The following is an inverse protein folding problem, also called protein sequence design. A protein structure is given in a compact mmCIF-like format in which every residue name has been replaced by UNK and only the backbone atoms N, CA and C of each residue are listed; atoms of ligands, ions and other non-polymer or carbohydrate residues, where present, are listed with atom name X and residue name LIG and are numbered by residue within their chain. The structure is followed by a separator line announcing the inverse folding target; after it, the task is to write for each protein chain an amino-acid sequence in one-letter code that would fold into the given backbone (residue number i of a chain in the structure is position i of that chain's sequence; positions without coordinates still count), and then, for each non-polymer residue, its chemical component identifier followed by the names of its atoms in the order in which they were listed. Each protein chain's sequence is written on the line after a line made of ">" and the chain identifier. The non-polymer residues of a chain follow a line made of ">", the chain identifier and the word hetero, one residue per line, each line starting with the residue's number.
data_IF_111696284218
#
_entry.id   IF_111696284218
#
_cell.length_a   1.000
_cell.length_b   1.000
_cell.length_c   1.000
_cell.angle_alpha   90.00
_cell.angle_beta   90.00
_cell.angle_gamma   90.00
#
_symmetry.space_group_name_H-M   'P 1'
#
loop_
_entity.id
_entity.type
_entity.pdbx_description
1 polymer ?
#
# COMPACT_ATOMS: atom_id res chain seq x y z
N UNK A 1 8.06 -9.52 -3.55
CA UNK A 1 7.16 -7.99 -3.47
C UNK A 1 6.69 -8.55 -1.68
N UNK A 2 7.36 -6.59 -0.84
CA UNK A 2 6.47 -6.67 0.21
C UNK A 2 5.22 -5.74 -0.18
N UNK A 3 3.68 -6.73 0.18
CA UNK A 3 2.74 -5.66 -0.51
C UNK A 3 2.26 -4.85 0.92
N UNK A 4 1.49 -4.41 1.35
CA UNK A 4 0.94 -4.08 2.71
C UNK A 4 -0.57 -3.49 2.61
N UNK A 5 -1.52 -3.85 3.02
CA UNK A 5 -0.93 -5.17 3.27
C UNK A 5 -1.63 -6.65 2.26
N UNK A 6 -0.46 -7.08 2.57
CA UNK A 6 -0.73 -8.36 1.41
C UNK A 6 -1.87 -9.46 1.82
N UNK A 7 -2.91 -9.31 2.34
CA UNK A 7 -3.89 -9.84 2.96
C UNK A 7 -5.41 -8.82 2.93
N UNK A 8 -4.78 -7.80 2.17
CA UNK A 8 -6.34 -7.07 1.72
C UNK A 8 -6.94 -7.54 0.57
N UNK A 9 -8.24 -7.64 0.37
CA UNK A 9 -8.38 -7.96 -1.15
C UNK A 9 -8.48 -7.50 -2.22
N UNK A 10 -8.34 -6.15 -2.05
CA UNK A 10 -7.58 -5.81 -3.38
C UNK A 10 -5.73 -6.09 -3.61
N UNK A 11 -5.38 -5.84 -2.74
CA UNK A 11 -3.88 -6.38 -2.78
C UNK A 11 -3.89 -7.71 -3.05
N UNK A 12 -4.74 -8.50 -2.90
CA UNK A 12 -4.60 -10.07 -3.62
C UNK A 12 -5.14 -10.48 -4.90
N UNK A 13 -6.38 -9.18 -5.12
CA UNK A 13 -6.84 -9.66 -6.49
C UNK A 13 -5.63 -8.97 -7.59
N UNK A 14 -5.03 -8.10 -7.20
CA UNK A 14 -3.58 -7.56 -8.30
C UNK A 14 -2.86 -8.71 -8.60
N UNK A 15 -2.71 -10.05 -7.99
CA UNK A 15 -2.04 -11.09 -8.61
C UNK A 15 -3.12 -11.48 -10.11
N UNK A 16 -2.57 -12.31 -10.59
CA UNK A 16 -2.71 -13.05 -11.48
C UNK A 16 -3.53 -14.35 -11.17
N UNK A 17 -5.08 -14.34 -11.40
CA UNK A 17 -5.45 -15.71 -10.64
C UNK A 17 -5.61 -17.00 -10.81
N UNK A 18 -4.30 -17.13 -12.29
CA UNK A 18 -3.90 -18.57 -12.74
C UNK A 18 -2.53 -18.84 -12.09
N UNK A 19 -1.88 -17.08 -11.12
CA UNK A 19 -0.44 -17.55 -10.45
C UNK A 19 0.45 -17.48 -11.70
N UNK A 20 0.28 -16.85 -12.76
CA UNK A 20 1.34 -17.06 -13.97
C UNK A 20 2.01 -15.60 -14.25
N UNK A 21 1.83 -14.74 -13.27
CA UNK A 21 2.44 -13.30 -12.92
C UNK A 21 3.83 -13.23 -12.84
N UNK A 22 4.74 -14.40 -12.07
CA UNK A 22 5.81 -14.77 -11.74
C UNK A 22 6.55 -13.67 -10.35
N UNK A 23 5.25 -12.86 -9.88
CA UNK A 23 5.55 -11.88 -8.74
C UNK A 23 4.76 -13.02 -7.31
N UNK A 24 6.17 -13.38 -6.08
CA UNK A 24 5.80 -13.71 -5.06
C UNK A 24 5.62 -12.70 -4.04
N UNK A 25 4.18 -12.46 -3.73
CA UNK A 25 4.43 -11.68 -2.25
C UNK A 25 4.32 -12.16 -0.93
N UNK A 26 4.95 -11.67 0.13
CA UNK A 26 5.26 -12.09 0.96
C UNK A 26 4.04 -11.77 1.81
N UNK A 27 4.22 -13.30 2.66
CA UNK A 27 2.47 -12.71 3.69
C UNK A 27 2.63 -12.09 4.75
N UNK A 28 1.66 -11.56 5.18
CA UNK A 28 1.43 -10.49 6.43
C UNK A 28 2.41 -11.10 7.72
N UNK A 29 3.57 -10.13 8.31
CA UNK A 29 4.07 -10.66 9.37
C UNK A 29 2.98 -10.32 10.61
N UNK A 30 3.20 -11.37 11.45
CA UNK A 30 2.07 -11.51 12.69
C UNK A 30 2.66 -10.71 14.00
N UNK A 31 2.24 -9.38 14.16
CA UNK A 31 1.97 -8.79 14.93
C UNK A 31 2.66 -9.68 16.52
N UNK A 32 3.95 -9.79 17.09
CA UNK A 32 4.61 -10.41 17.81
C UNK A 32 4.57 -11.79 18.21
N UNK A 33 4.22 -12.98 16.71
CA UNK A 33 3.85 -14.17 16.66
C UNK A 33 2.22 -14.71 16.81
N UNK A 34 1.68 -13.92 17.40
CA UNK A 34 0.33 -14.08 17.87
C UNK A 34 -0.83 -13.99 16.79
N UNK A 35 -1.49 -14.93 16.44
CA UNK A 35 -2.84 -15.03 15.41
C UNK A 35 -3.28 -13.98 14.98
N UNK A 36 -3.45 -13.69 13.89
CA UNK A 36 -3.70 -12.30 13.46
C UNK A 36 -4.93 -12.76 12.99
N UNK A 37 -6.27 -13.59 13.96
CA UNK A 37 -7.48 -13.86 14.01
C UNK A 37 -8.06 -12.64 14.64
N UNK A 38 -7.10 -12.34 15.31
CA UNK A 38 -7.95 -10.98 16.21
C UNK A 38 -8.52 -9.83 15.33
N UNK A 39 -9.71 -9.85 16.17
CA UNK A 39 -10.76 -8.42 15.54
C UNK A 39 -9.63 -7.53 15.67
N UNK A 40 -8.25 -7.38 16.63
CA UNK A 40 -8.28 -6.04 16.54
C UNK A 40 -7.11 -5.79 15.45
N UNK A 41 -7.31 -4.41 14.91
CA UNK A 41 -6.70 -3.82 13.79
C UNK A 41 -4.98 -3.81 14.76
N UNK A 42 -4.18 -4.26 14.30
CA UNK A 42 -2.61 -3.82 14.09
C UNK A 42 -2.52 -3.04 13.12
N UNK A 43 -1.70 -1.99 12.61
CA UNK A 43 -0.97 -1.77 11.94
C UNK A 43 0.22 -2.89 11.29
N UNK A 44 -0.01 -2.70 10.08
CA UNK A 44 0.93 -3.96 9.53
C UNK A 44 2.58 -3.59 9.45
N UNK A 45 2.99 -4.86 10.34
CA UNK A 45 4.28 -4.70 10.67
C UNK A 45 5.54 -4.04 10.21
N UNK A 46 4.82 -4.39 8.72
CA UNK A 46 5.87 -3.96 7.14
C UNK A 46 6.26 -2.11 7.57
N UNK A 47 4.95 -1.71 7.99
CA UNK A 47 5.02 -0.28 8.11
C UNK A 47 7.03 0.32 8.62
N UNK A 48 6.68 -0.70 9.70
CA UNK A 48 8.28 -0.04 10.51
C UNK A 48 9.59 -0.56 10.41
N UNK A 49 10.26 0.89 10.17
CA UNK A 49 11.47 0.99 9.87
C UNK A 49 12.42 -0.27 9.92
N UNK A 50 12.35 -0.58 11.32
CA UNK A 50 13.25 -1.77 11.97
C UNK A 50 12.99 -3.07 10.88
N UNK A 51 11.62 -2.98 10.99
CA UNK A 51 11.11 -4.41 9.70
C UNK A 51 11.85 -4.06 8.30
N UNK A 52 11.51 -3.25 8.01
CA UNK A 52 12.85 -2.88 6.42
C UNK A 52 14.33 -3.20 6.58
N UNK A 53 14.83 -2.45 7.37
CA UNK A 53 16.45 -3.04 8.14
C UNK A 53 16.54 -4.12 8.02
N UNK A 54 15.74 -5.01 9.31
CA UNK A 54 15.89 -6.57 8.90
C UNK A 54 15.48 -7.23 7.73
N UNK A 55 14.59 -7.39 6.62
CA UNK A 55 14.26 -8.12 5.75
C UNK A 55 14.05 -7.45 4.55
N UNK A 56 15.14 -6.18 4.25
CA UNK A 56 15.09 -5.82 2.82
C UNK A 56 15.73 -6.80 2.07
N UNK A 57 16.70 -8.01 2.59
CA UNK A 57 17.20 -9.13 1.16
C UNK A 57 15.70 -9.50 0.87
N UNK A 58 14.92 -9.78 1.43
CA UNK A 58 13.80 -10.93 0.96
C UNK A 58 12.92 -10.10 0.16
N UNK A 59 12.80 -9.02 -0.20
CA UNK A 59 12.07 -8.41 -1.28
C UNK A 59 12.42 -7.13 -1.75
N UNK A 60 12.46 -7.49 -3.17
CA UNK A 60 12.72 -6.37 -4.37
C UNK A 60 12.25 -5.29 -4.16
N UNK A 61 10.89 -4.64 -4.07
CA UNK A 61 9.61 -4.19 -4.39
C UNK A 61 8.85 -4.00 -2.90
N UNK A 62 8.43 -2.72 -2.68
CA UNK A 62 8.02 -2.26 -1.64
C UNK A 62 6.29 -1.30 -1.71
N UNK A 63 5.25 -2.07 -1.73
CA UNK A 63 4.17 -1.83 -2.46
C UNK A 63 2.97 -1.42 -1.04
N UNK A 64 3.07 -0.04 -1.09
CA UNK A 64 1.96 0.32 0.50
C UNK A 64 0.62 0.08 -0.82
N UNK A 65 -0.58 0.05 -0.05
CA UNK A 65 -1.79 0.07 -0.70
C UNK A 65 -2.97 0.60 0.61
N UNK A 66 -2.83 0.17 1.61
CA UNK A 66 -3.55 0.15 3.20
C UNK A 66 -2.82 0.40 4.28
N UNK A 67 -3.65 0.45 5.12
CA UNK A 67 -2.67 0.14 7.05
C UNK A 67 -1.81 1.13 7.53
N UNK A 68 -1.65 2.06 7.02
CA UNK A 68 -0.95 3.53 7.19
C UNK A 68 -1.80 4.54 8.14
N UNK A 69 -2.81 4.36 7.91
CA UNK A 69 -3.96 5.28 8.97
C UNK A 69 -4.07 5.89 10.16
N UNK A 70 -2.76 4.99 10.92
CA UNK A 70 -2.65 4.69 12.13
C UNK A 70 -1.03 5.24 12.84
N UNK A 71 -0.75 5.69 11.10
CA UNK A 71 0.98 6.09 10.99
C UNK A 71 0.66 7.76 10.98
N UNK A 72 1.92 8.30 11.88
CA UNK A 72 2.03 10.06 11.41
C UNK A 72 2.76 10.01 10.25
N UNK A 73 3.13 11.32 9.84
CA UNK A 73 3.87 11.38 8.99
C UNK A 73 5.41 11.25 9.22
N UNK A 74 5.99 11.20 10.40
CA UNK A 74 6.85 11.05 10.96
C UNK A 74 7.46 9.75 10.53
N UNK A 75 6.08 8.89 11.45
CA UNK A 75 6.97 7.57 10.86
C UNK A 75 6.74 7.01 9.49
N UNK A 76 5.98 7.37 8.72
CA UNK A 76 5.92 7.05 7.42
C UNK A 76 7.44 7.85 6.41
N UNK A 77 7.60 8.96 7.07
CA UNK A 77 9.02 9.79 6.59
C UNK A 77 10.50 8.68 6.96
N UNK A 78 10.11 7.79 8.28
CA UNK A 78 11.04 7.18 8.53
C UNK A 78 11.14 5.92 8.01
N UNK A 79 10.00 5.34 7.34
CA UNK A 79 10.02 4.30 6.64
C UNK A 79 10.84 4.35 4.91
N UNK A 80 9.94 5.33 4.73
CA UNK A 80 10.28 6.44 3.29
C UNK A 80 11.81 6.02 2.99
N UNK A 81 12.55 6.53 4.59
CA UNK A 81 14.14 6.79 4.68
C UNK A 81 14.82 5.38 4.56
N UNK A 82 14.26 4.03 5.39
CA UNK A 82 14.39 3.24 5.74
C UNK A 82 14.57 2.21 4.11
N UNK A 83 13.42 2.29 3.53
CA UNK A 83 13.59 2.00 2.16
C UNK A 83 14.32 2.70 0.91
N UNK A 84 14.62 3.85 1.21
CA UNK A 84 15.98 4.72 0.40
C UNK A 84 17.09 3.72 1.12
N UNK A 85 17.56 3.57 2.26
CA UNK A 85 18.76 3.40 2.61
C UNK A 85 19.16 1.92 2.23
N UNK A 86 18.09 1.30 1.73
CA UNK A 86 18.43 -0.10 1.54
C UNK A 86 18.06 -0.68 -0.53
N UNK A 87 17.92 1.03 -0.71
CA UNK A 87 17.01 0.95 -2.16
C UNK A 87 16.14 0.25 -2.75
N UNK A 88 15.02 0.07 -1.77
CA UNK A 88 14.00 -0.39 -1.89
C UNK A 88 13.07 0.20 -2.35
N UNK A 89 12.28 0.16 -4.24
CA UNK A 89 11.60 0.85 -4.51
C UNK A 89 10.30 0.77 -3.90
N UNK A 90 9.69 2.19 -3.81
CA UNK A 90 8.01 2.19 -2.99
C UNK A 90 6.83 2.70 -4.21
N UNK A 91 6.26 1.65 -4.69
CA UNK A 91 5.16 1.55 -5.28
C UNK A 91 4.22 1.72 -4.04
N UNK A 92 3.30 2.99 -4.56
CA UNK A 92 1.96 3.66 -3.77
C UNK A 92 1.08 3.99 -4.74
N UNK A 93 0.01 2.89 -4.49
CA UNK A 93 -1.40 3.10 -4.49
C UNK A 93 -2.12 3.62 -3.90
N UNK A 94 -2.21 4.93 -4.70
CA UNK A 94 -3.21 6.24 -3.55
C UNK A 94 -4.60 5.65 -4.24
N UNK A 95 -5.56 4.91 -3.06
CA UNK A 95 -7.00 4.29 -3.19
C UNK A 95 -7.68 5.43 -2.93
N UNK A 96 -7.48 6.30 -1.77
CA UNK A 96 -7.87 7.06 -1.33
C UNK A 96 -6.96 8.56 -1.48
N UNK A 97 -7.71 9.64 -2.28
CA UNK A 97 -7.35 11.02 -1.59
C UNK A 97 -7.62 11.93 -0.60
N UNK A 98 -9.02 11.23 -0.27
CA UNK A 98 -9.30 11.80 0.98
C UNK A 98 -10.43 10.27 2.00
N UNK A 99 -9.39 9.66 2.94
CA UNK A 99 -10.09 8.69 4.23
C UNK A 99 -11.79 9.36 4.12
N UNK A 100 -12.64 8.21 3.53
CA UNK A 100 -14.17 8.64 3.82
C UNK A 100 -14.11 8.56 5.50
N UNK A 101 -13.55 7.31 5.78
CA UNK A 101 -14.48 7.02 7.43
C UNK A 101 -13.46 7.77 8.27
N UNK A 102 -13.00 8.58 7.98
CA UNK A 102 -12.21 10.22 8.95
C UNK A 102 -13.33 11.52 8.27
N UNK A 103 -13.39 11.91 9.90
CA UNK A 103 -14.19 13.35 9.68
C UNK A 103 -13.40 14.42 9.14
N UNK A 104 -11.83 14.27 9.93
CA UNK A 104 -10.89 15.22 9.63
C UNK A 104 -10.14 15.03 8.61
N UNK A 105 -10.01 15.22 7.64
CA UNK A 105 -9.08 15.05 7.03
C UNK A 105 -7.29 15.45 7.03
N UNK A 106 -7.06 16.02 7.66
CA UNK A 106 -5.74 16.52 7.80
C UNK A 106 -4.86 15.28 8.22
N UNK A 107 -5.20 14.23 9.21
CA UNK A 107 -3.86 13.41 9.31
C UNK A 107 -3.69 12.37 7.95
N UNK A 108 -4.80 11.82 7.35
CA UNK A 108 -4.89 11.38 5.86
C UNK A 108 -3.84 12.12 4.70
N UNK A 109 -4.51 13.17 5.12
CA UNK A 109 -3.38 14.53 4.06
C UNK A 109 -2.07 14.52 4.36
N UNK A 110 -2.01 15.05 5.52
CA UNK A 110 -0.66 14.81 6.28
C UNK A 110 0.15 13.79 5.97
N UNK A 111 -0.30 12.20 5.61
CA UNK A 111 0.35 11.10 5.39
C UNK A 111 0.36 11.07 3.75
N UNK A 112 -0.45 11.43 2.99
CA UNK A 112 0.12 11.78 1.47
C UNK A 112 0.84 12.50 1.28
N UNK A 113 1.27 14.16 1.85
CA UNK A 113 2.26 14.90 1.70
C UNK A 113 3.64 14.27 2.00
N UNK A 114 3.84 13.10 2.33
CA UNK A 114 4.98 12.28 2.75
C UNK A 114 4.98 10.72 1.67
N UNK A 115 3.97 10.60 1.44
CA UNK A 115 4.21 9.06 0.67
C UNK A 115 4.21 9.62 -0.76
N UNK A 116 3.15 10.60 -1.30
CA UNK A 116 3.27 10.75 -2.56
C UNK A 116 4.64 11.17 -3.29
N UNK A 117 5.25 12.44 -2.68
CA UNK A 117 6.00 13.03 -2.92
C UNK A 117 7.25 11.59 -3.04
N UNK A 118 7.49 10.98 -2.03
CA UNK A 118 8.73 10.02 -2.20
C UNK A 118 8.63 8.65 -2.70
N UNK A 119 7.50 7.93 -3.44
CA UNK A 119 6.89 7.04 -4.27
C UNK A 119 7.76 7.11 -5.52
N UNK A 120 8.20 6.06 -5.57
CA UNK A 120 8.99 6.25 -7.00
C UNK A 120 8.36 5.66 -8.25
N UNK A 121 7.00 5.10 -8.09
CA UNK A 121 5.55 4.65 -9.01
C UNK A 121 4.33 4.70 -8.01
N UNK A 122 3.34 5.42 -8.58
CA UNK A 122 2.15 5.77 -8.06
C UNK A 122 0.95 5.58 -9.29
N UNK A 123 0.14 4.30 -8.49
CA UNK A 123 -0.95 4.28 -9.13
C UNK A 123 -1.97 4.79 -8.54
N UNK A 124 -3.17 5.10 -9.24
CA UNK A 124 -4.65 5.36 -8.85
C UNK A 124 -5.56 4.96 -9.56
N UNK A 125 -6.86 5.08 -9.30
CA UNK A 125 -7.79 4.48 -9.69
C UNK A 125 -9.06 4.74 -10.97
N UNK A 126 -8.14 6.51 -10.61
CA UNK A 126 -9.87 6.91 -11.71
C UNK A 126 -8.42 8.56 -12.16
N UNK A 127 -8.96 8.90 -14.10
CA UNK A 127 -8.02 9.93 -14.45
C UNK A 127 -8.37 10.83 -13.63
N UNK A 128 -9.41 11.26 -12.73
CA UNK A 128 -9.97 12.48 -12.06
C UNK A 128 -8.79 12.54 -10.51
N UNK A 129 -8.37 11.57 -10.02
CA UNK A 129 -7.67 11.22 -8.78
C UNK A 129 -6.03 11.41 -9.48
N UNK A 130 -6.31 10.82 -10.70
CA UNK A 130 -4.44 10.86 -11.42
C UNK A 130 -4.37 12.97 -11.78
N UNK A 131 -5.32 13.58 -11.94
CA UNK A 131 -5.22 15.06 -12.37
C UNK A 131 -5.11 15.48 -10.55
N UNK A 132 -5.73 15.72 -9.77
CA UNK A 132 -5.58 15.64 -8.19
C UNK A 132 -4.25 15.57 -7.84
N UNK A 133 -3.42 14.53 -8.13
CA UNK A 133 -2.35 14.40 -7.55
C UNK A 133 -1.30 14.96 -8.61
N UNK A 134 -1.79 15.04 -10.19
CA UNK A 134 -0.63 15.99 -10.27
C UNK A 134 -0.74 17.79 -10.00
N UNK A 135 -1.92 18.27 -9.64
CA UNK A 135 -2.39 19.18 -9.43
C UNK A 135 -1.57 19.63 -8.29
N UNK A 136 -1.80 18.48 -7.03
CA UNK A 136 -1.12 19.25 -5.95
C UNK A 136 0.21 18.41 -5.64
N UNK A 137 0.90 17.57 -5.69
CA UNK A 137 2.11 17.41 -5.35
C UNK A 137 3.06 17.28 -6.72
N UNK A 138 2.47 17.69 -7.96
CA UNK A 138 3.45 17.81 -9.51
C UNK A 138 4.06 16.52 -9.38
N UNK A 139 2.70 15.25 -9.24
CA UNK A 139 3.36 13.90 -9.79
C UNK A 139 2.16 13.32 -10.60
N UNK A 140 3.25 12.24 -11.26
CA UNK A 140 2.35 11.43 -12.49
C UNK A 140 1.90 10.30 -11.93
N UNK A 141 0.74 9.69 -11.42
CA UNK A 141 0.07 8.79 -11.35
C UNK A 141 -0.50 7.59 -12.39
N UNK A 142 -0.25 6.65 -12.17
CA UNK A 142 -0.91 5.81 -13.66
C UNK A 142 -2.12 5.37 -12.94
N UNK A 143 -2.78 5.31 -14.14
CA UNK A 143 -4.49 5.07 -13.95
C UNK A 143 -4.84 3.67 -13.92
N UNK A 144 -4.44 2.51 -13.31
CA UNK A 144 -4.84 1.03 -13.36
C UNK A 144 -6.16 0.69 -12.46
N UNK A 145 -7.07 0.93 -13.11
CA UNK A 145 -8.56 0.57 -12.58
C UNK A 145 -8.55 -1.10 -11.12
N UNK A 146 -9.15 -0.63 -10.41
CA UNK A 146 -9.13 -1.83 -9.19
C UNK A 146 -9.31 -2.76 -9.67
N UNK A 147 -8.90 -3.91 -9.55
CA UNK A 147 -9.16 -5.52 -9.78
C UNK A 147 -10.47 -5.90 -9.42
N UNK A 148 -11.07 -6.99 -9.86
CA UNK A 148 -12.36 -7.96 -9.22
C UNK A 148 -12.19 -7.89 -7.76
N UNK A 149 -13.18 -7.40 -6.87
CA UNK A 149 -13.76 -7.29 -5.42
C UNK A 149 -14.20 -8.78 -5.19
N UNK A 150 -15.18 -9.65 -5.96
CA UNK A 150 -15.76 -10.54 -5.71
C UNK A 150 -15.42 -11.62 -6.53
N UNK A 151 -15.36 -13.31 -5.91
CA UNK A 151 -15.17 -14.16 -6.85
C UNK A 151 -14.81 -14.23 -8.14
N UNK A 152 -14.08 -14.69 -8.76
CA UNK A 152 -14.16 -15.06 -10.52
C UNK A 152 -15.44 -15.56 -10.86
N UNK A 153 -16.02 -16.67 -10.12
CA UNK A 153 -17.17 -17.26 -10.40
C UNK A 153 -18.32 -15.85 -10.09
N UNK A 154 -18.19 -15.24 -9.25
CA UNK A 154 -19.45 -14.38 -9.23
C UNK A 154 -19.50 -13.36 -9.97
N UNK A 155 -18.34 -12.67 -10.81
CA UNK A 155 -18.06 -11.63 -12.19
C UNK A 155 -18.60 -12.70 -13.29
N UNK A 156 -18.90 -13.65 -14.03
CA UNK A 156 -19.12 -14.50 -14.58
C UNK A 156 -20.42 -14.65 -14.98
N UNK A 157 -20.92 -14.65 -13.78
CA UNK A 157 -22.58 -14.83 -13.48
C UNK A 157 -23.78 -13.99 -14.60
N UNK A 158 -24.37 -14.22 -14.94
CA UNK A 158 -25.36 -13.73 -16.02
C UNK A 158 -26.31 -12.31 -15.48
#
# INVERSE_FOLDING_TARGET
>A
MASVPAGHVYVRHCADPDGADGVLRLADPRPNGVPSTSQRWWPPVMLDPDWVDAHHEEFDVFHLHFGFDAQGPDALAALVAALRRHGKPLVYTAHDLRNPHQADPGPHLAALDVLVPAADRLITLTPGAAAEIAARWNRTATVLPHPHVVQPRLLSRP
#
